data_IF_144072742461
#
_entry.id   IF_144072742461
#
_cell.length_a   1.000
_cell.length_b   1.000
_cell.length_c   1.000
_cell.angle_alpha   90.00
_cell.angle_beta   90.00
_cell.angle_gamma   90.00
#
_symmetry.space_group_name_H-M   'P 1'
#
loop_
_entity.id
_entity.type
_entity.pdbx_description
1 polymer ?
#
# COMPACT_ATOMS: atom_id res chain seq x y z
N UNK A 1 34.48 8.52 -14.80
CA UNK A 1 34.92 7.39 -15.46
C UNK A 1 33.18 6.87 -16.02
N UNK A 2 32.70 6.85 -17.46
CA UNK A 2 32.27 6.14 -18.04
C UNK A 2 32.19 4.95 -18.03
N UNK A 3 30.95 3.71 -18.41
CA UNK A 3 29.75 3.84 -19.23
C UNK A 3 29.25 2.97 -18.81
N UNK A 4 27.66 2.16 -18.94
CA UNK A 4 27.31 1.42 -20.46
C UNK A 4 25.38 1.35 -19.56
N UNK A 5 24.65 2.60 -20.58
CA UNK A 5 24.05 2.05 -21.78
C UNK A 5 22.95 1.30 -22.26
N UNK A 6 21.65 2.18 -22.73
CA UNK A 6 20.79 1.54 -23.82
C UNK A 6 19.95 0.02 -23.26
N UNK A 7 18.61 -0.18 -23.43
CA UNK A 7 17.40 0.85 -24.23
C UNK A 7 16.20 -0.24 -23.47
N UNK A 8 14.72 0.27 -23.44
CA UNK A 8 14.30 1.67 -24.19
C UNK A 8 13.22 1.69 -23.38
N UNK A 9 12.27 2.56 -23.73
CA UNK A 9 10.82 3.09 -23.06
C UNK A 9 10.52 3.24 -21.55
N UNK A 10 11.28 4.19 -20.85
CA UNK A 10 10.39 4.60 -19.42
C UNK A 10 10.56 5.96 -19.83
N UNK A 11 9.40 6.72 -20.27
CA UNK A 11 9.05 7.93 -20.48
C UNK A 11 8.56 9.04 -18.99
N UNK A 12 9.64 9.26 -18.87
CA UNK A 12 9.65 11.03 -18.39
C UNK A 12 9.29 10.91 -16.83
N UNK A 13 9.91 10.13 -15.74
CA UNK A 13 9.92 10.34 -14.43
C UNK A 13 11.40 11.25 -14.22
N UNK A 14 11.88 11.61 -15.19
CA UNK A 14 13.08 12.30 -14.31
C UNK A 14 12.57 13.62 -14.16
N UNK A 15 12.64 13.41 -12.93
CA UNK A 15 12.54 15.37 -11.79
C UNK A 15 11.52 15.72 -11.40
N UNK A 16 10.30 14.62 -11.12
CA UNK A 16 8.87 15.20 -10.35
C UNK A 16 8.89 14.05 -9.10
N UNK A 17 9.17 14.78 -7.72
CA UNK A 17 8.33 14.03 -6.71
C UNK A 17 6.91 13.61 -7.00
N UNK A 18 6.96 11.78 -6.86
CA UNK A 18 5.86 11.17 -7.22
C UNK A 18 4.09 12.06 -6.74
N UNK A 19 4.65 12.19 -5.87
CA UNK A 19 3.56 13.14 -5.02
C UNK A 19 2.93 13.99 -6.24
N UNK A 20 3.72 14.76 -6.98
CA UNK A 20 3.04 15.59 -7.94
C UNK A 20 2.57 15.42 -9.03
N UNK A 21 3.34 14.15 -9.30
CA UNK A 21 2.99 13.18 -10.57
C UNK A 21 0.85 13.02 -10.32
N UNK A 22 0.62 12.56 -8.76
CA UNK A 22 -0.49 11.89 -8.76
C UNK A 22 -1.42 13.39 -8.74
N UNK A 23 -1.26 14.47 -7.80
CA UNK A 23 -1.89 16.08 -7.88
C UNK A 23 -1.85 16.20 -9.51
N UNK A 24 -1.00 16.22 -10.28
CA UNK A 24 -1.69 16.48 -11.53
C UNK A 24 -2.43 15.92 -12.63
N UNK A 25 -3.51 14.52 -11.82
CA UNK A 25 -3.98 13.79 -12.44
C UNK A 25 -3.29 12.11 -13.40
N UNK A 26 -1.92 12.41 -12.99
CA UNK A 26 -1.66 11.37 -13.70
C UNK A 26 -1.54 10.08 -13.45
N UNK A 27 -2.29 9.05 -14.57
CA UNK A 27 -2.51 7.55 -13.82
C UNK A 27 -1.13 6.55 -13.45
N UNK A 28 -0.83 6.24 -12.71
CA UNK A 28 0.38 5.19 -12.50
C UNK A 28 -0.29 3.93 -12.00
N UNK A 29 0.99 2.92 -11.82
CA UNK A 29 0.40 1.55 -10.75
C UNK A 29 1.66 1.03 -9.77
N UNK A 30 1.48 0.79 -8.87
CA UNK A 30 2.43 0.28 -7.56
C UNK A 30 3.20 -0.96 -9.06
N UNK A 31 3.57 -1.15 -8.78
CA UNK A 31 4.80 -2.18 -9.31
C UNK A 31 4.27 -3.35 -8.72
N UNK A 32 3.87 -4.53 -9.16
CA UNK A 32 3.83 -6.42 -8.94
C UNK A 32 5.14 -6.96 -8.73
N UNK A 33 6.00 -6.45 -9.37
CA UNK A 33 7.34 -6.84 -9.33
C UNK A 33 7.96 -7.60 -7.74
N UNK A 34 7.85 -6.61 -6.53
CA UNK A 34 8.31 -6.76 -5.68
C UNK A 34 7.48 -6.49 -4.53
N UNK A 35 7.41 -7.70 -3.54
CA UNK A 35 6.50 -6.95 -2.34
C UNK A 35 6.51 -5.79 -1.91
N UNK A 36 5.44 -4.62 -1.91
CA UNK A 36 5.62 -2.95 -1.87
C UNK A 36 3.97 -3.14 -1.37
N UNK A 37 4.30 -1.70 -0.24
CA UNK A 37 2.59 -1.17 -0.07
C UNK A 37 2.65 0.41 -0.21
N UNK A 38 1.80 1.12 -1.11
CA UNK A 38 1.95 2.63 -0.41
C UNK A 38 0.89 2.75 0.60
N UNK A 39 0.92 3.67 0.85
CA UNK A 39 -0.27 4.59 2.01
C UNK A 39 -0.49 5.95 1.10
N UNK A 40 -1.58 6.08 1.13
CA UNK A 40 -1.52 7.65 0.03
C UNK A 40 -2.57 8.28 1.46
N UNK A 41 -2.12 9.56 2.14
CA UNK A 41 -3.18 10.41 2.53
C UNK A 41 -3.49 11.34 1.82
N UNK A 42 -5.12 11.38 2.34
CA UNK A 42 -5.79 12.44 1.52
C UNK A 42 -6.30 13.32 2.98
N UNK A 43 -6.93 14.36 2.86
CA UNK A 43 -7.25 15.00 3.58
C UNK A 43 -7.86 14.63 5.30
N UNK A 44 -9.00 14.11 5.00
CA UNK A 44 -9.95 13.03 6.02
C UNK A 44 -9.63 11.90 6.11
N UNK A 45 -8.73 10.96 5.44
CA UNK A 45 -8.62 9.87 5.38
C UNK A 45 -7.39 9.18 4.79
N UNK A 46 -6.78 7.85 4.66
CA UNK A 46 -6.03 7.14 4.63
C UNK A 46 -6.38 5.57 3.84
N UNK A 47 -5.48 5.56 2.61
CA UNK A 47 -6.07 4.56 1.63
C UNK A 47 -4.39 3.20 1.63
N UNK A 48 -4.53 2.55 1.33
CA UNK A 48 -4.03 1.41 1.40
C UNK A 48 -3.80 1.01 0.25
N UNK A 49 -2.67 0.78 -0.89
CA UNK A 49 -2.50 0.43 -1.77
C UNK A 49 -1.26 -1.18 -2.46
N UNK A 50 -2.40 -1.86 -2.28
CA UNK A 50 -1.08 -3.00 -2.86
C UNK A 50 -0.79 -3.21 -4.24
N UNK A 51 0.44 -4.13 -4.11
CA UNK A 51 0.95 -4.25 -5.64
C UNK A 51 0.33 -4.60 -6.97
N UNK A 52 0.84 -3.67 -7.80
CA UNK A 52 -0.33 -3.73 -8.98
C UNK A 52 -1.27 -2.83 -9.58
N UNK A 53 -1.73 -2.21 -7.68
CA UNK A 53 -2.63 -1.34 -8.04
C UNK A 53 -2.50 0.00 -8.58
N UNK A 54 -3.95 0.28 -9.30
CA UNK A 54 -3.77 1.90 -9.64
C UNK A 54 -3.63 3.09 -8.57
N UNK A 55 -2.75 4.18 -8.83
CA UNK A 55 -2.43 5.35 -8.17
C UNK A 55 -2.44 6.37 -9.50
N UNK A 56 -3.08 7.88 -8.45
CA UNK A 56 -3.26 8.95 -9.21
C UNK A 56 -4.62 9.00 -10.19
N UNK A 57 -4.64 9.82 -11.44
CA UNK A 57 -5.73 9.79 -12.16
C UNK A 57 -6.27 10.79 -11.12
N UNK A 58 -8.24 10.88 -11.61
CA UNK A 58 -9.03 11.82 -10.47
C UNK A 58 -9.06 11.53 -9.18
N UNK A 59 -8.76 10.15 -8.67
CA UNK A 59 -8.72 9.69 -7.27
C UNK A 59 -8.29 10.21 -6.29
N UNK A 60 -6.55 10.45 -6.95
CA UNK A 60 -5.68 10.94 -6.21
C UNK A 60 -5.00 12.36 -5.71
N UNK A 61 -5.97 13.58 -6.59
CA UNK A 61 -5.45 14.79 -7.10
C UNK A 61 -5.59 15.28 -5.76
N UNK A 62 -5.90 15.23 -4.45
CA UNK A 62 -5.96 15.38 -2.94
C UNK A 62 -5.37 14.84 -2.23
N UNK A 63 -4.51 13.88 -2.93
CA UNK A 63 -3.12 13.49 -2.14
C UNK A 63 -2.08 14.34 -1.23
N UNK A 64 -1.90 14.35 -0.29
CA UNK A 64 -0.95 15.04 0.62
C UNK A 64 0.31 14.75 1.26
N UNK A 65 0.54 13.36 0.81
CA UNK A 65 1.45 12.81 1.43
C UNK A 65 1.23 11.18 1.17
N UNK A 66 2.56 10.63 0.95
CA UNK A 66 3.00 8.69 0.75
C UNK A 66 3.63 9.04 1.27
N UNK A 67 3.24 7.56 1.91
CA UNK A 67 4.40 6.62 2.74
C UNK A 67 4.48 4.89 1.87
N UNK A 68 5.43 5.01 1.99
CA UNK A 68 5.74 3.63 1.43
C UNK A 68 6.36 2.48 2.19
N UNK A 69 5.52 1.38 2.15
CA UNK A 69 6.01 -0.15 2.51
C UNK A 69 6.83 -0.72 1.80
N UNK A 70 8.03 -1.48 2.17
CA UNK A 70 9.18 -1.80 1.30
C UNK A 70 9.76 -1.46 0.22
N UNK A 71 10.26 -1.96 -1.04
CA UNK A 71 10.41 -1.37 -2.08
C UNK A 71 9.58 -1.14 -3.26
N UNK A 72 9.11 0.30 -2.85
CA UNK A 72 7.86 0.98 -3.83
C UNK A 72 8.18 1.66 -5.14
N UNK A 73 8.17 0.77 -6.04
CA UNK A 73 8.35 1.16 -7.81
C UNK A 73 7.29 1.68 -8.10
N UNK A 74 6.94 2.27 -8.73
CA UNK A 74 6.20 2.91 -10.04
C UNK A 74 6.20 2.92 -11.09
N UNK A 75 5.04 2.33 -12.17
CA UNK A 75 4.83 1.77 -13.49
C UNK A 75 3.66 2.31 -14.39
N UNK A 76 3.36 2.79 -15.69
CA UNK A 76 2.64 3.00 -16.67
C UNK A 76 1.94 2.17 -17.27
N UNK A 77 0.26 2.03 -16.52
CA UNK A 77 -0.37 1.08 -17.52
C UNK A 77 -0.23 1.26 -18.46
N UNK A 78 0.00 1.06 -19.76
CA UNK A 78 0.25 1.54 -21.20
C UNK A 78 -1.20 1.60 -21.91
N UNK A 79 -1.74 -0.16 -21.74
CA UNK A 79 -2.82 -0.85 -22.47
C UNK A 79 -4.67 -0.49 -21.24
N UNK A 80 -5.49 -0.43 -22.20
CA UNK A 80 -7.22 -0.61 -21.72
C UNK A 80 -6.71 -1.84 -20.48
N UNK A 81 -6.49 -2.75 -20.47
CA UNK A 81 -6.44 -4.29 -20.28
C UNK A 81 -5.49 -3.85 -18.75
N UNK A 82 -4.23 -2.84 -18.99
CA UNK A 82 -3.48 -2.87 -17.83
C UNK A 82 -4.01 -1.85 -16.77
N UNK A 83 -5.25 -1.49 -17.52
CA UNK A 83 -5.29 -0.12 -16.67
C UNK A 83 -6.64 -0.53 -15.93
N UNK A 84 -7.39 -1.40 -16.38
CA UNK A 84 -8.74 -2.60 -16.05
C UNK A 84 -8.02 -3.14 -14.94
N UNK A 85 -7.04 -4.02 -14.83
CA UNK A 85 -6.66 -4.84 -13.54
C UNK A 85 -5.89 -4.42 -12.81
N UNK A 86 -4.84 -3.26 -12.52
CA UNK A 86 -4.78 -2.23 -11.62
C UNK A 86 -6.16 -1.74 -11.04
N UNK A 87 -7.12 -1.12 -11.98
CA UNK A 87 -8.07 -0.31 -10.99
C UNK A 87 -9.06 -1.91 -10.06
N UNK A 88 -8.84 -2.83 -11.02
CA UNK A 88 -9.13 -4.03 -10.22
C UNK A 88 -8.88 -4.93 -8.35
N UNK A 89 -7.54 -4.26 -9.09
CA UNK A 89 -6.93 -4.38 -7.65
C UNK A 89 -6.92 -3.66 -6.16
N UNK A 90 -7.00 -2.29 -7.23
CA UNK A 90 -7.09 -1.23 -6.63
C UNK A 90 -8.42 -1.52 -5.36
N UNK A 91 -10.17 -1.43 -6.08
CA UNK A 91 -10.90 -2.27 -5.40
C UNK A 91 -10.55 -3.02 -4.62
N UNK A 92 -10.14 -4.37 -4.70
CA UNK A 92 -10.03 -5.37 -4.25
C UNK A 92 -9.38 -4.67 -2.72
N UNK A 93 -8.25 -3.90 -2.75
CA UNK A 93 -7.77 -3.04 -1.58
C UNK A 93 -8.80 -2.58 -1.03
N UNK A 94 -9.38 -1.90 -1.49
CA UNK A 94 -10.67 -1.25 -0.80
C UNK A 94 -11.71 -2.29 -0.09
N UNK A 95 -12.05 -3.01 -0.44
CA UNK A 95 -12.74 -4.02 -0.36
C UNK A 95 -12.41 -4.89 1.08
N UNK A 96 -10.94 -5.10 1.13
CA UNK A 96 -10.32 -5.72 2.17
C UNK A 96 -9.54 -4.48 3.17
N UNK A 97 -9.82 -3.19 2.83
CA UNK A 97 -9.46 -2.09 4.23
C UNK A 97 -11.25 -2.21 4.52
N UNK A 98 -12.37 -2.01 3.64
CA UNK A 98 -13.52 -2.22 4.43
C UNK A 98 -14.13 -3.02 5.43
N UNK A 99 -13.49 -4.56 5.07
CA UNK A 99 -13.88 -5.58 5.81
C UNK A 99 -13.17 -5.41 7.23
N UNK A 100 -11.83 -4.64 7.52
CA UNK A 100 -11.08 -4.33 8.57
C UNK A 100 -12.24 -3.57 8.94
N UNK A 101 -12.28 -2.35 8.77
CA UNK A 101 -13.39 -1.23 8.83
C UNK A 101 -14.66 -1.45 9.74
N UNK A 102 -15.60 -2.75 9.21
CA UNK A 102 -16.40 -3.27 9.51
C UNK A 102 -16.38 -4.19 11.42
N UNK A 103 -15.23 -4.01 11.51
CA UNK A 103 -15.21 -4.91 13.11
C UNK A 103 -15.34 -3.68 13.92
N UNK A 104 -16.45 -3.72 14.80
CA UNK A 104 -17.12 -3.17 15.82
C UNK A 104 -16.29 -2.49 16.56
N UNK A 105 -15.63 -2.65 17.30
CA UNK A 105 -14.51 -2.34 18.70
C UNK A 105 -13.49 -1.81 17.73
N UNK A 106 -13.17 -0.22 18.16
CA UNK A 106 -11.53 0.33 17.09
C UNK A 106 -10.46 -0.55 17.69
N UNK A 107 -10.57 -0.78 18.64
CA UNK A 107 -9.38 -2.02 19.19
C UNK A 107 -8.94 -2.86 18.20
N UNK A 108 -10.05 -3.21 17.92
CA UNK A 108 -10.31 -4.78 17.07
C UNK A 108 -9.84 -4.72 15.74
N UNK A 109 -9.98 -3.03 14.85
CA UNK A 109 -10.10 -2.81 13.76
C UNK A 109 -8.74 -2.56 14.06
N UNK A 110 -8.35 -2.03 14.40
CA UNK A 110 -6.35 -1.14 15.16
C UNK A 110 -5.62 -2.68 14.88
N UNK A 111 -5.80 -3.67 15.46
CA UNK A 111 -5.41 -4.79 15.38
C UNK A 111 -5.30 -5.50 14.42
N UNK A 112 -6.34 -5.78 13.53
CA UNK A 112 -6.50 -6.17 12.27
C UNK A 112 -5.35 -5.88 10.87
N UNK A 113 -5.73 -4.19 11.27
CA UNK A 113 -4.81 -3.47 10.23
C UNK A 113 -3.43 -4.26 10.66
N UNK A 114 -2.50 -3.59 11.95
CA UNK A 114 -1.43 -4.19 12.12
C UNK A 114 -1.24 -5.62 11.67
N UNK A 115 -1.97 -7.01 12.22
CA UNK A 115 -2.12 -7.98 11.40
C UNK A 115 -1.88 -8.21 9.66
N UNK A 116 -2.46 -7.62 9.73
CA UNK A 116 -2.55 -7.23 7.78
C UNK A 116 -1.56 -6.77 7.30
N UNK A 117 -0.59 -5.89 8.18
CA UNK A 117 0.33 -5.22 7.54
C UNK A 117 2.00 -6.06 7.90
N UNK A 118 1.48 -6.55 8.89
CA UNK A 118 2.51 -7.98 9.74
C UNK A 118 2.57 -8.93 8.63
N UNK A 119 1.76 -9.38 8.12
CA UNK A 119 1.56 -10.51 7.67
C UNK A 119 2.02 -10.27 6.04
N UNK A 120 2.82 -9.06 5.49
CA UNK A 120 3.17 -8.58 4.06
C UNK A 120 4.29 -7.82 4.59
N UNK A 121 4.78 -6.79 5.85
CA UNK A 121 5.74 -6.27 5.71
C UNK A 121 6.37 -6.59 7.49
N UNK A 122 8.18 -6.51 7.56
CA UNK A 122 8.43 -6.38 8.73
C UNK A 122 8.09 -5.21 9.84
N UNK A 123 7.86 -5.77 10.88
CA UNK A 123 7.49 -4.93 11.92
C UNK A 123 8.34 -3.23 11.80
N UNK A 124 9.56 -2.90 11.60
CA UNK A 124 10.72 -2.35 11.53
C UNK A 124 9.87 -1.09 10.17
N UNK A 125 9.53 -1.87 9.50
CA UNK A 125 9.10 -1.09 7.92
C UNK A 125 7.72 -0.27 8.69
N UNK A 126 6.76 -1.15 9.23
CA UNK A 126 5.10 -0.23 9.25
C UNK A 126 5.43 0.96 10.54
N UNK A 127 6.35 0.69 11.14
CA UNK A 127 6.77 1.56 12.38
C UNK A 127 7.33 2.85 11.62
N UNK A 128 7.75 3.03 10.73
CA UNK A 128 7.79 4.32 10.43
C UNK A 128 6.45 5.18 9.54
N UNK A 129 5.76 4.31 9.61
CA UNK A 129 4.35 5.14 9.58
C UNK A 129 3.88 5.42 10.68
N UNK A 130 3.82 7.15 10.91
CA UNK A 130 2.95 7.72 12.20
C UNK A 130 1.63 6.72 12.69
N UNK A 131 1.49 6.58 13.92
CA UNK A 131 0.04 6.32 14.26
C UNK A 131 -1.30 7.40 13.85
N UNK A 132 -0.78 8.51 13.54
CA UNK A 132 -1.88 9.42 13.03
C UNK A 132 -2.36 9.00 11.47
N UNK A 133 -1.30 7.99 10.93
CA UNK A 133 -1.23 8.03 9.23
C UNK A 133 -1.94 6.61 9.10
N UNK A 134 -1.76 5.69 10.26
CA UNK A 134 -2.46 4.69 10.21
C UNK A 134 -3.44 3.78 11.19
N UNK A 135 -3.95 5.42 11.74
CA UNK A 135 -5.94 5.74 12.30
C UNK A 135 -6.30 5.78 11.31
N UNK A 136 -5.88 6.95 10.40
CA UNK A 136 -6.63 7.55 8.92
C UNK A 136 -7.26 6.09 8.37
N UNK A 137 -6.04 4.79 8.23
CA UNK A 137 -6.63 3.89 7.21
C UNK A 137 -7.82 2.94 7.82
N UNK A 138 -8.43 2.89 9.06
CA UNK A 138 -9.06 2.37 9.58
C UNK A 138 -10.41 3.08 10.56
N UNK A 139 -10.08 4.29 10.37
CA UNK A 139 -11.15 5.61 11.27
C UNK A 139 -10.88 5.18 12.96
N UNK A 140 -9.63 5.08 13.34
CA UNK A 140 -9.67 5.29 14.46
C UNK A 140 -8.56 6.09 15.62
N UNK A 141 -8.89 6.33 16.76
CA UNK A 141 -7.56 7.60 17.32
C UNK A 141 -5.98 7.05 16.61
N UNK A 142 -5.74 7.85 17.22
CA UNK A 142 -3.99 7.74 17.16
C UNK A 142 -3.25 6.67 18.31
N UNK A 143 -4.08 7.02 19.05
CA UNK A 143 -4.20 6.25 20.89
C UNK A 143 -4.06 4.89 20.35
N UNK A 144 -5.22 4.55 19.95
CA UNK A 144 -5.41 2.83 19.78
C UNK A 144 -5.15 2.31 18.87
N UNK A 145 -4.10 2.77 17.69
CA UNK A 145 -2.94 2.11 17.29
C UNK A 145 -2.13 2.10 18.45
N UNK A 146 -1.91 3.03 18.95
CA UNK A 146 -0.73 2.81 19.92
C UNK A 146 -0.77 1.77 21.16
N UNK A 147 -2.26 1.54 21.43
CA UNK A 147 -2.46 0.40 22.14
C UNK A 147 -2.45 -1.00 21.71
N UNK A 148 -3.24 -0.86 20.55
CA UNK A 148 -2.85 -2.41 19.53
C UNK A 148 -1.52 -3.02 19.20
N UNK A 149 -0.27 -1.77 18.95
CA UNK A 149 0.89 -1.88 19.01
C UNK A 149 1.42 -2.62 20.46
N UNK A 150 1.01 -2.46 21.17
CA UNK A 150 1.29 -3.18 22.48
C UNK A 150 0.31 -4.46 22.58
N UNK A 151 -0.16 -4.71 22.30
CA UNK A 151 -1.09 -6.41 22.35
C UNK A 151 -0.63 -6.94 21.04
N UNK A 152 0.36 -6.74 20.52
CA UNK A 152 0.48 -7.33 19.21
C UNK A 152 1.55 -8.63 19.96
N UNK A 153 1.46 -9.40 19.48
CA UNK A 153 2.04 -10.68 20.11
C UNK A 153 3.79 -10.15 19.33
N UNK A 154 4.38 -9.84 19.77
CA UNK A 154 5.72 -9.91 18.99
C UNK A 154 6.35 -11.46 19.07
N UNK A 155 6.19 -11.87 17.82
CA UNK A 155 6.88 -13.60 18.10
C UNK A 155 8.53 -12.80 17.74
N UNK A 156 8.79 -13.23 18.81
CA UNK A 156 10.49 -12.93 18.70
C UNK A 156 10.74 -14.70 17.57
N UNK A 157 10.64 -13.98 16.03
CA UNK A 157 11.96 -14.95 15.33
C UNK A 157 11.60 -14.32 14.05
N UNK A 158 12.67 -13.72 13.26
CA UNK A 158 12.54 -13.85 12.17
C UNK A 158 13.93 -14.26 12.04
N UNK A 159 14.01 -15.42 11.32
CA UNK A 159 15.00 -15.78 11.07
C UNK A 159 14.79 -16.71 9.64
N UNK A 160 14.55 -16.14 8.52
CA UNK A 160 14.17 -16.21 7.08
C UNK A 160 14.03 -15.39 6.58
N UNK A 161 14.53 -15.44 4.88
CA UNK A 161 14.82 -14.41 4.05
C UNK A 161 13.55 -14.52 3.27
N UNK A 162 13.14 -13.19 2.68
CA UNK A 162 11.76 -13.05 1.99
C UNK A 162 11.56 -14.63 1.11
N UNK A 163 10.52 -15.29 1.61
CA UNK A 163 10.04 -16.28 0.77
C UNK A 163 9.32 -16.09 -0.44
N UNK A 164 9.88 -16.20 -1.99
CA UNK A 164 9.22 -16.09 -3.23
C UNK A 164 7.57 -16.68 -2.77
N UNK A 165 6.95 -15.95 -2.33
CA UNK A 165 5.11 -16.31 -2.48
C UNK A 165 4.78 -15.80 -3.66
N UNK A 166 4.74 -16.75 -4.85
CA UNK A 166 4.30 -16.82 -5.53
C UNK A 166 2.24 -16.47 -4.60
N UNK A 167 1.62 -15.38 -5.35
CA UNK A 167 0.44 -14.96 -4.62
C UNK A 167 -0.39 -16.19 -5.82
N UNK A 168 -0.77 -17.01 -5.29
CA UNK A 168 -1.85 -17.92 -5.79
C UNK A 168 -3.43 -17.21 -5.05
N UNK A 169 -4.10 -17.18 -6.37
CA UNK A 169 -5.38 -16.74 -6.37
C UNK A 169 -5.95 -17.45 -5.21
N UNK A 170 -6.11 -16.99 -3.79
CA UNK A 170 -6.69 -17.46 -3.00
C UNK A 170 -8.65 -17.40 -3.50
N UNK A 171 -9.42 -18.20 -3.87
CA UNK A 171 -10.68 -18.44 -3.54
C UNK A 171 -11.17 -18.65 -2.21
N UNK A 172 -11.50 -17.73 -1.79
CA UNK A 172 -12.77 -17.59 -0.11
C UNK A 172 -13.69 -18.61 -1.24
N UNK A 173 -13.73 -19.48 -0.26
CA UNK A 173 -14.80 -20.39 -0.35
C UNK A 173 -15.60 -20.03 0.70
N UNK A 174 -16.54 -19.71 0.18
CA UNK A 174 -17.97 -19.32 0.91
C UNK A 174 -18.91 -20.38 1.46
N UNK A 175 -18.99 -20.33 2.49
CA UNK A 175 -19.78 -21.54 3.33
C UNK A 175 -20.96 -20.36 3.88
#
# INVERSE_FOLDING_TARGET
MKLIHHQENSADFEGKQPLELLKNGQLLSLSAQKPAGLILQKPFHAEFIGPGSAIGGMFDLECTTMHALGTAELTVPETLNERQDAFQKRVTNIETMQKICEADAPLDRATKLLEMLCRQFCIEEIQTVSNEVLAKLVGVLPSTIATAWQQLPLEENQNSAPSDHVYGESQLAVA
#
